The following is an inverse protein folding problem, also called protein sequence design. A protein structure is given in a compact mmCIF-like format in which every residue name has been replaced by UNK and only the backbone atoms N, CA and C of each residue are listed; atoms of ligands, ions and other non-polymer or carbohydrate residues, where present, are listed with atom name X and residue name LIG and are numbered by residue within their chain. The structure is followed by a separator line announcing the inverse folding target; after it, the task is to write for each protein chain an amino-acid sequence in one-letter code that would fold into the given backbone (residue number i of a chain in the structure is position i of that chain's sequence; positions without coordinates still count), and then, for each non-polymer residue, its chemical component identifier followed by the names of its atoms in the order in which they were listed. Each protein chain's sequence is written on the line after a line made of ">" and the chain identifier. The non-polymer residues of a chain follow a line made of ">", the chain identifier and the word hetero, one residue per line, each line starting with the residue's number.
data_IF_973848947346
#
_entry.id   IF_973848947346
#
_cell.length_a   1.000
_cell.length_b   1.000
_cell.length_c   1.000
_cell.angle_alpha   90.00
_cell.angle_beta   90.00
_cell.angle_gamma   90.00
#
_symmetry.space_group_name_H-M   'P 1'
#
loop_
_entity.id
_entity.type
_entity.pdbx_description
1 polymer ?
#
# COMPACT_ATOMS: atom_id res chain seq x y z
N UNK A 1 10.93 -10.46 36.47
CA UNK A 1 9.79 -10.51 35.38
C UNK A 1 9.95 -9.15 34.61
N UNK A 2 10.73 -8.62 33.21
CA UNK A 2 10.78 -7.73 32.45
C UNK A 2 9.29 -7.06 32.43
N UNK A 3 9.22 -5.73 32.79
CA UNK A 3 8.07 -5.44 32.51
C UNK A 3 8.32 -4.54 31.45
N UNK A 4 8.15 -4.66 29.76
CA UNK A 4 8.12 -4.40 28.96
C UNK A 4 7.10 -2.80 28.80
N UNK A 5 7.47 -1.16 29.01
CA UNK A 5 7.18 -0.65 28.31
C UNK A 5 7.17 -0.24 27.16
N UNK A 6 5.98 0.05 26.47
CA UNK A 6 5.97 0.77 25.39
C UNK A 6 6.68 2.05 25.25
N UNK A 7 6.90 2.61 24.50
CA UNK A 7 6.84 3.83 24.01
C UNK A 7 5.69 4.50 23.79
N UNK A 8 5.12 5.38 24.60
CA UNK A 8 3.59 6.08 24.06
C UNK A 8 3.53 6.21 22.89
N UNK A 9 4.30 7.59 22.17
CA UNK A 9 4.30 7.96 20.72
C UNK A 9 4.14 7.04 19.85
N UNK A 10 5.40 5.93 19.96
CA UNK A 10 5.27 4.68 19.10
C UNK A 10 4.18 4.29 19.04
N UNK A 11 3.54 3.56 20.29
CA UNK A 11 1.79 3.05 20.31
C UNK A 11 0.80 3.80 19.57
N UNK A 12 0.91 5.26 19.94
CA UNK A 12 0.02 6.09 19.71
C UNK A 12 -0.17 5.95 18.38
N UNK A 13 0.87 6.14 17.18
CA UNK A 13 1.08 6.29 16.07
C UNK A 13 0.28 5.26 15.68
N UNK A 14 0.78 3.82 15.88
CA UNK A 14 0.07 2.49 15.36
C UNK A 14 -1.68 2.26 15.66
N UNK A 15 -1.66 3.23 16.54
CA UNK A 15 -3.02 3.16 17.35
C UNK A 15 -3.37 4.31 15.82
N UNK A 16 -3.46 5.12 15.56
CA UNK A 16 -3.93 6.03 14.75
C UNK A 16 -3.72 5.35 13.18
N UNK A 17 -2.37 4.98 12.77
CA UNK A 17 -2.62 3.83 11.87
C UNK A 17 -3.54 2.83 11.32
N UNK A 18 -3.80 2.03 12.56
CA UNK A 18 -5.03 1.53 12.62
C UNK A 18 -6.85 2.47 12.35
N UNK A 19 -6.81 3.26 13.09
CA UNK A 19 -7.70 4.53 13.20
C UNK A 19 -7.89 4.85 11.41
N UNK A 20 -6.85 5.43 10.74
CA UNK A 20 -7.19 5.41 9.94
C UNK A 20 -7.04 4.55 8.95
N UNK A 21 -6.79 3.16 8.88
CA UNK A 21 -6.62 1.51 8.03
C UNK A 21 -8.55 1.51 8.06
N UNK A 22 -8.42 1.48 9.52
CA UNK A 22 -10.58 1.07 9.43
C UNK A 22 -11.21 1.71 8.65
N UNK A 23 -11.03 3.37 8.39
CA UNK A 23 -11.51 4.19 8.09
C UNK A 23 -11.65 3.95 6.64
N UNK A 24 -10.29 3.82 6.34
CA UNK A 24 -9.96 3.87 4.35
C UNK A 24 -10.20 2.42 4.10
N UNK A 25 -10.12 1.59 4.96
CA UNK A 25 -10.47 -0.22 4.14
C UNK A 25 -11.99 0.05 4.02
N UNK A 26 -12.76 0.82 5.01
CA UNK A 26 -14.27 0.93 4.82
C UNK A 26 -14.60 1.31 3.60
N UNK A 27 -13.81 2.60 3.49
CA UNK A 27 -14.44 3.56 2.67
C UNK A 27 -12.83 4.20 2.13
N UNK A 28 -12.48 3.55 0.89
CA UNK A 28 -10.92 3.89 -0.01
C UNK A 28 -10.58 4.94 -0.10
N UNK A 29 -11.32 6.04 -0.44
CA UNK A 29 -11.39 7.38 -0.45
C UNK A 29 -11.03 7.92 0.38
N UNK A 30 -11.29 7.71 1.57
CA UNK A 30 -10.38 8.06 2.99
C UNK A 30 -9.28 8.28 2.69
N UNK A 31 -8.30 7.77 1.65
CA UNK A 31 -7.34 7.60 2.02
C UNK A 31 -6.51 8.52 1.46
N UNK A 32 -7.35 9.60 0.73
CA UNK A 32 -7.22 10.79 -0.04
C UNK A 32 -5.40 11.23 0.04
N UNK A 33 -4.75 11.20 1.28
CA UNK A 33 -3.35 11.76 1.51
C UNK A 33 -2.57 10.67 0.55
N UNK A 34 -2.58 9.26 1.14
CA UNK A 34 -2.26 8.18 0.58
C UNK A 34 -1.95 7.99 -1.36
N UNK A 35 -3.80 8.02 -0.93
CA UNK A 35 -4.42 7.85 -2.63
C UNK A 35 -4.00 8.89 -3.54
N UNK A 36 -3.26 10.47 -3.60
CA UNK A 36 -2.68 11.24 -3.89
C UNK A 36 -1.10 10.89 -4.33
N UNK A 37 -0.69 10.03 -3.68
CA UNK A 37 1.07 9.84 -3.78
C UNK A 37 1.03 8.39 -4.50
N UNK A 38 0.43 7.86 -4.34
CA UNK A 38 0.45 6.42 -5.10
C UNK A 38 -0.12 6.62 -6.80
N UNK A 39 -1.22 7.65 -7.35
CA UNK A 39 -1.29 8.07 -8.18
C UNK A 39 -0.05 8.80 -8.74
N UNK A 40 0.41 9.34 -8.07
CA UNK A 40 1.89 10.26 -8.59
C UNK A 40 2.93 8.96 -9.23
N UNK A 41 2.93 8.01 -8.40
CA UNK A 41 4.49 6.93 -8.45
C UNK A 41 3.22 6.45 -9.73
N UNK A 42 1.49 5.80 -10.01
CA UNK A 42 1.17 5.26 -10.96
C UNK A 42 1.92 5.91 -12.45
N UNK A 43 1.58 7.56 -12.40
CA UNK A 43 1.66 8.22 -13.39
C UNK A 43 2.96 8.02 -13.81
N UNK A 44 3.91 8.09 -13.01
CA UNK A 44 5.27 7.73 -13.19
C UNK A 44 5.74 6.78 -13.81
N UNK A 45 5.10 5.80 -13.42
CA UNK A 45 5.37 4.42 -13.46
C UNK A 45 5.17 4.12 -15.05
N UNK A 46 4.14 4.60 -15.98
CA UNK A 46 3.81 4.78 -17.26
C UNK A 46 5.03 5.36 -17.89
N UNK A 47 5.57 6.08 -17.26
CA UNK A 47 6.88 6.89 -18.17
C UNK A 47 7.94 5.80 -17.76
N UNK A 48 8.51 5.53 -16.67
CA UNK A 48 9.37 4.66 -16.20
C UNK A 48 9.35 3.20 -17.11
N UNK A 49 8.39 2.78 -17.40
CA UNK A 49 8.45 1.30 -17.97
C UNK A 49 8.31 1.15 -19.24
N UNK A 50 7.33 2.67 -19.67
CA UNK A 50 7.15 3.28 -21.44
C UNK A 50 7.99 2.24 -22.32
N UNK A 51 9.57 2.34 -22.32
CA UNK A 51 10.32 1.73 -23.25
C UNK A 51 10.68 0.02 -23.41
N UNK A 52 10.08 -0.43 -22.27
CA UNK A 52 10.01 -2.05 -22.38
C UNK A 52 8.69 -2.96 -23.26
N UNK A 53 8.01 -1.66 -23.69
CA UNK A 53 6.40 -2.14 -24.54
C UNK A 53 5.32 -1.79 -24.25
N UNK A 54 4.29 -1.80 -24.57
CA UNK A 54 2.96 -0.74 -24.73
C UNK A 54 2.53 -2.22 -23.19
N UNK A 55 2.17 -3.45 -23.13
CA UNK A 55 1.46 -4.02 -22.08
C UNK A 55 2.55 -3.48 -21.03
N UNK A 56 3.90 -3.24 -20.73
CA UNK A 56 4.76 -3.29 -19.34
C UNK A 56 4.36 -1.58 -19.41
N UNK A 57 3.70 -1.48 -20.08
CA UNK A 57 3.89 0.63 -19.76
C UNK A 57 2.55 0.80 -19.57
N UNK A 58 1.49 -0.07 -19.32
CA UNK A 58 0.10 0.03 -18.86
C UNK A 58 0.24 -0.73 -17.88
N UNK A 59 0.86 -1.78 -17.08
CA UNK A 59 1.28 -2.47 -16.16
C UNK A 59 2.23 -1.25 -15.06
N UNK A 60 2.83 -0.56 -15.78
CA UNK A 60 4.08 0.16 -15.16
C UNK A 60 3.86 0.92 -14.22
N UNK A 61 2.75 1.82 -14.40
CA UNK A 61 2.01 2.35 -13.50
C UNK A 61 1.69 1.73 -12.00
N UNK A 62 1.32 0.38 -12.26
CA UNK A 62 0.40 -0.10 -10.91
C UNK A 62 2.08 -1.08 -10.28
N UNK A 63 2.86 -1.40 -10.93
CA UNK A 63 4.17 -1.63 -10.60
C UNK A 63 5.60 -0.67 -9.95
N UNK A 64 5.28 0.43 -10.68
CA UNK A 64 6.10 1.33 -9.68
C UNK A 64 4.95 2.11 -8.65
N UNK A 65 3.92 1.90 -8.07
CA UNK A 65 3.33 2.46 -6.98
C UNK A 65 3.08 1.36 -6.19
N UNK A 66 3.79 0.34 -6.24
CA UNK A 66 4.21 -1.12 -5.01
C UNK A 66 5.87 -0.65 -5.28
N UNK A 67 6.32 -0.87 -6.19
CA UNK A 67 7.74 -0.68 -6.16
C UNK A 67 8.37 0.38 -5.07
N UNK A 68 7.62 1.17 -4.75
CA UNK A 68 8.52 2.45 -4.40
C UNK A 68 7.82 2.17 -3.01
N UNK A 69 7.21 1.97 -2.05
CA UNK A 69 6.77 1.49 -0.76
C UNK A 69 7.52 0.22 -0.15
N UNK A 70 7.60 -0.79 -1.48
CA UNK A 70 8.37 -1.98 -1.17
C UNK A 70 9.78 -1.65 -0.71
N UNK A 71 10.04 -1.07 -1.86
CA UNK A 71 11.16 -0.79 -1.91
C UNK A 71 11.88 0.34 -0.21
N UNK A 72 11.31 0.98 -0.29
CA UNK A 72 11.33 1.45 1.41
C UNK A 72 11.55 0.85 2.28
N UNK A 73 10.33 -0.01 2.63
CA UNK A 73 10.11 -1.25 3.06
C UNK A 73 11.08 -2.05 3.49
N UNK A 74 11.68 -2.43 2.82
CA UNK A 74 12.68 -3.82 2.66
C UNK A 74 14.32 -3.04 3.02
N UNK A 75 13.96 -1.19 2.72
CA UNK A 75 15.65 -0.72 3.05
C UNK A 75 15.23 -0.13 4.93
N UNK A 76 13.93 -0.14 5.72
CA UNK A 76 14.40 -0.35 6.82
C UNK A 76 14.47 -1.42 7.33
N UNK A 77 14.05 -2.51 6.67
CA UNK A 77 13.89 -3.93 7.50
C UNK A 77 15.21 -4.26 7.51
N UNK A 78 16.21 -3.86 6.22
CA UNK A 78 17.93 -4.37 5.83
C UNK A 78 18.71 -3.09 7.26
N UNK A 79 17.88 -2.48 7.83
CA UNK A 79 18.63 -1.56 8.65
C UNK A 79 18.26 -1.59 10.24
N UNK A 80 17.49 -3.11 10.00
CA UNK A 80 16.91 -3.17 11.58
C UNK A 80 16.09 -2.15 11.81
N UNK A 81 15.25 -0.88 11.35
CA UNK A 81 14.57 0.15 11.45
C UNK A 81 13.20 -0.92 11.35
N UNK A 82 13.03 -2.09 12.37
CA UNK A 82 12.05 -2.75 12.08
C UNK A 82 10.52 -2.23 12.50
N UNK A 83 10.59 -1.14 13.16
CA UNK A 83 8.98 -0.30 13.81
C UNK A 83 8.89 0.72 12.24
N UNK A 84 9.68 1.01 12.00
CA UNK A 84 9.84 1.86 10.16
C UNK A 84 9.38 1.47 9.12
N UNK A 85 9.99 0.14 9.21
CA UNK A 85 9.21 -1.06 8.12
C UNK A 85 8.42 -1.84 8.22
N UNK A 86 7.42 -1.70 9.18
CA UNK A 86 6.25 -1.58 10.22
C UNK A 86 5.15 -0.92 9.25
N UNK A 87 5.22 0.68 10.02
CA UNK A 87 4.79 1.82 9.35
C UNK A 87 4.58 1.36 7.87
N UNK A 88 5.92 1.43 6.61
CA UNK A 88 6.24 1.19 5.55
C UNK A 88 5.12 0.53 4.97
N UNK A 89 4.68 -0.88 5.98
CA UNK A 89 4.43 -1.99 5.03
C UNK A 89 2.49 -1.46 5.45
N UNK A 90 2.45 -0.91 5.99
CA UNK A 90 0.96 -0.79 5.86
C UNK A 90 0.60 0.25 4.78
N UNK A 91 1.44 1.11 4.46
CA UNK A 91 1.51 1.73 2.99
C UNK A 91 0.86 0.67 1.80
N UNK A 92 1.97 0.07 1.87
CA UNK A 92 1.86 -1.06 0.70
C UNK A 92 0.57 -1.95 0.47
N UNK A 93 -0.07 -1.82 1.91
CA UNK A 93 -1.80 -2.54 2.30
C UNK A 93 -2.60 -1.53 1.51
N UNK A 94 -2.22 -0.36 2.23
CA UNK A 94 -3.14 0.66 1.82
C UNK A 94 -3.32 0.76 0.03
N UNK A 95 -1.95 0.51 -0.57
CA UNK A 95 -2.19 0.81 -1.70
C UNK A 95 -2.89 -0.51 -2.67
N UNK A 96 -2.51 -1.73 -1.88
CA UNK A 96 -3.62 -2.84 -2.06
C UNK A 96 -4.99 -2.72 -2.56
N UNK A 97 -5.46 -1.47 -1.61
CA UNK A 97 -6.92 -1.11 -1.18
C UNK A 97 -7.02 0.04 -2.65
N UNK A 98 -6.09 1.27 -3.25
CA UNK A 98 -6.24 1.61 -3.84
C UNK A 98 -6.20 1.26 -5.43
N UNK A 99 -5.32 0.22 -5.44
CA UNK A 99 -5.55 -1.16 -7.00
C UNK A 99 -6.83 -1.43 -6.70
N UNK A 100 -7.56 -2.14 -5.58
CA UNK A 100 -8.66 -2.88 -6.29
C UNK A 100 -9.63 -2.17 -6.49
N UNK A 101 -9.72 -0.89 -6.19
CA UNK A 101 -10.84 0.19 -6.90
C UNK A 101 -10.71 0.60 -8.12
N UNK A 102 -9.59 0.37 -8.59
CA UNK A 102 -9.08 0.92 -9.77
C UNK A 102 -9.23 -0.56 -10.88
N UNK A 103 -8.83 -1.34 -10.20
CA UNK A 103 -8.91 -3.00 -10.84
C UNK A 103 -10.56 -3.54 -10.87
N UNK A 104 -11.30 -2.89 -10.23
CA UNK A 104 -12.98 -3.17 -9.74
C UNK A 104 -13.55 -2.27 -11.29
N UNK A 105 -12.90 -1.20 -11.24
CA UNK A 105 -13.52 -0.22 -12.13
C UNK A 105 -12.93 -0.58 -13.64
N UNK A 106 -12.38 -1.81 -14.02
CA UNK A 106 -12.10 -1.78 -15.33
C UNK A 106 -13.12 -2.47 -16.48
N UNK A 107 -13.78 -3.06 -16.26
CA UNK A 107 -15.22 -2.95 -16.89
C UNK A 107 -16.24 -1.73 -17.20
N UNK A 108 -16.45 -1.36 -16.04
CA UNK A 108 -17.16 0.16 -15.70
C UNK A 108 -16.55 1.25 -16.49
N UNK A 109 -15.41 1.53 -16.49
CA UNK A 109 -14.27 2.81 -16.35
C UNK A 109 -14.99 4.31 -16.04
N UNK A 110 -15.85 3.95 -15.30
CA UNK A 110 -16.56 4.99 -14.15
C UNK A 110 -15.16 6.34 -13.40
N UNK A 111 -14.26 5.34 -13.15
CA UNK A 111 -13.24 6.90 -12.55
C UNK A 111 -12.30 7.51 -13.66
N UNK A 112 -12.49 8.88 -13.20
CA UNK A 112 -11.38 9.96 -13.91
C UNK A 112 -10.35 9.35 -13.85
N UNK A 113 -9.82 9.19 -14.95
CA UNK A 113 -8.31 8.92 -15.54
C UNK A 113 -7.71 10.05 -15.60
N UNK A 114 -6.16 10.11 -15.28
CA UNK A 114 -5.29 11.72 -15.33
C UNK A 114 -4.95 11.19 -16.88
N UNK A 115 -5.24 12.33 -17.57
CA UNK A 115 -5.29 12.75 -19.04
C UNK A 115 -6.21 12.20 -19.92
N UNK A 116 -7.30 11.76 -19.28
CA UNK A 116 -8.27 10.91 -20.08
C UNK A 116 -7.72 9.97 -20.93
N UNK A 117 -7.05 8.92 -21.21
CA UNK A 117 -6.62 8.06 -21.52
C UNK A 117 -7.63 6.72 -21.68
N UNK A 118 -6.71 5.34 -21.66
CA UNK A 118 -7.17 4.05 -21.53
C UNK A 118 -6.93 3.59 -20.26
N UNK A 119 -7.79 2.83 -19.74
CA UNK A 119 -7.85 2.17 -18.64
C UNK A 119 -6.97 1.38 -18.76
N UNK A 120 -5.85 1.15 -18.08
CA UNK A 120 -4.77 0.06 -17.73
C UNK A 120 -4.92 -1.41 -17.25
N UNK A 121 -5.83 -1.25 -16.38
CA UNK A 121 -6.51 -2.90 -15.72
C UNK A 121 -7.57 -3.12 -17.41
N UNK A 122 -8.61 -2.57 -17.44
CA UNK A 122 -9.07 -2.93 -18.57
C UNK A 122 -8.96 -3.17 -20.09
N UNK A 123 -7.52 -2.40 -20.20
CA UNK A 123 -6.61 -3.14 -20.95
C UNK A 123 -5.63 -4.08 -21.07
N UNK A 124 -5.10 -4.08 -20.35
CA UNK A 124 -4.18 -5.41 -19.60
C UNK A 124 -5.04 -6.82 -19.47
N UNK A 125 -6.01 -6.64 -18.66
CA UNK A 125 -6.99 -7.88 -18.56
C UNK A 125 -7.90 -8.17 -20.04
N UNK A 126 -8.44 -7.65 -21.03
CA UNK A 126 -8.77 -7.63 -21.94
C UNK A 126 -8.03 -7.87 -23.11
N UNK A 127 -6.41 -7.77 -22.99
CA UNK A 127 -5.51 -8.47 -24.13
C UNK A 127 -5.36 -10.01 -23.30
N UNK A 128 -5.64 -10.13 -22.23
CA UNK A 128 -4.86 -11.28 -21.57
C UNK A 128 -6.67 -12.58 -21.53
N UNK A 129 -8.32 -11.63 -22.05
CA UNK A 129 -9.32 -12.13 -21.93
C UNK A 129 -9.57 -12.54 -20.94
N UNK A 130 -9.01 -11.84 -19.82
CA UNK A 130 -9.66 -12.19 -18.05
C UNK A 130 -10.49 -10.97 -17.74
N UNK A 131 -11.25 -10.15 -18.38
CA UNK A 131 -11.58 -9.07 -17.87
C UNK A 131 -12.77 -9.55 -16.78
N UNK A 132 -13.16 -10.18 -17.26
CA UNK A 132 -14.60 -10.77 -16.22
C UNK A 132 -13.76 -11.03 -14.59
N UNK A 133 -12.64 -11.08 -14.80
CA UNK A 133 -12.05 -11.21 -13.23
C UNK A 133 -11.82 -9.90 -12.16
N UNK A 134 -12.37 -9.10 -13.28
CA UNK A 134 -12.14 -7.66 -12.31
C UNK A 134 -12.26 -7.10 -11.07
N UNK A 135 -14.04 -7.68 -10.85
CA UNK A 135 -14.05 -8.07 -9.31
C UNK A 135 -13.80 -8.99 -8.37
N UNK A 136 -13.29 -9.92 -8.92
CA UNK A 136 -13.14 -10.77 -8.11
C UNK A 136 -11.51 -10.67 -7.94
N UNK A 137 -10.67 -9.93 -8.60
CA UNK A 137 -9.53 -9.44 -8.35
C UNK A 137 -9.05 -8.22 -7.53
N UNK A 138 -10.16 -7.13 -7.48
CA UNK A 138 -10.37 -6.39 -6.60
C UNK A 138 -10.88 -6.70 -4.94
N UNK A 139 -12.05 -7.37 -4.87
CA UNK A 139 -11.91 -7.79 -3.75
C UNK A 139 -10.63 -8.98 -2.76
N UNK A 140 -9.96 -9.78 -3.91
CA UNK A 140 -8.54 -10.20 -3.50
C UNK A 140 -8.08 -9.50 -3.00
N UNK A 141 -7.55 -8.37 -3.66
CA UNK A 141 -6.55 -7.31 -3.44
C UNK A 141 -7.07 -6.22 -2.27
N UNK A 142 -8.24 -6.52 -2.06
CA UNK A 142 -8.70 -5.75 -0.43
C UNK A 142 -8.96 -6.72 0.56
N UNK A 143 -8.59 -7.77 0.46
CA UNK A 143 -8.97 -8.66 1.28
C UNK A 143 -7.41 -8.76 2.15
N UNK A 144 -6.01 -9.01 1.02
CA UNK A 144 -4.97 -8.53 1.07
C UNK A 144 -4.38 -7.48 1.76
N UNK A 145 -4.91 -6.28 1.24
CA UNK A 145 -4.74 -5.06 1.88
C UNK A 145 -5.13 -5.01 3.66
N UNK A 146 -6.16 -5.61 3.70
CA UNK A 146 -6.78 -5.67 5.85
C UNK A 146 -5.70 -6.71 6.04
N UNK A 147 -5.48 -7.61 5.24
CA UNK A 147 -4.48 -8.45 6.23
C UNK A 147 -2.87 -7.77 6.69
N UNK A 148 -2.21 -6.91 5.15
CA UNK A 148 -0.99 -6.53 5.51
C UNK A 148 -0.92 -5.18 6.17
N UNK A 149 -2.32 -4.78 6.40
CA UNK A 149 -2.47 -3.40 7.62
C UNK A 149 -2.23 -3.91 8.47
N UNK A 150 -3.71 -4.76 9.17
CA UNK A 150 -3.20 -5.61 10.11
C UNK A 150 -2.33 -6.51 10.59
N UNK A 151 -1.73 -6.88 9.83
CA UNK A 151 0.01 -7.69 10.43
C UNK A 151 0.85 -6.44 10.24
N UNK A 152 0.66 -5.41 9.68
CA UNK A 152 1.81 -3.81 10.09
C UNK A 152 1.48 -3.43 11.47
N UNK A 153 0.26 -3.00 11.60
CA UNK A 153 0.36 -2.33 12.89
C UNK A 153 0.38 -3.42 14.23
N UNK A 154 -0.02 -4.69 13.63
CA UNK A 154 0.37 -5.50 15.14
C UNK A 154 2.25 -5.92 15.01
N UNK A 155 2.70 -5.47 14.15
CA UNK A 155 4.36 -5.97 14.30
C UNK A 155 4.87 -4.85 14.40
N UNK A 156 4.32 -3.10 14.19
CA UNK A 156 4.61 -1.96 14.97
C UNK A 156 4.55 -1.82 16.27
N UNK A 157 3.53 -2.40 16.78
CA UNK A 157 3.21 -2.45 17.94
C UNK A 157 4.12 -3.23 18.96
N UNK A 158 4.62 -4.56 18.35
CA UNK A 158 5.50 -5.55 19.00
C UNK A 158 6.97 -4.58 19.22
N UNK A 159 7.25 -4.12 17.77
CA UNK A 159 8.56 -3.24 17.63
C UNK A 159 8.46 -1.70 18.24
N UNK A 160 7.13 -1.25 18.95
CA UNK A 160 7.02 -0.25 20.56
C UNK A 160 7.74 -0.32 21.75
N UNK A 161 7.92 -1.49 21.50
CA UNK A 161 8.40 -1.62 23.23
C UNK A 161 9.97 -1.51 23.34
N UNK A 162 10.18 -1.13 24.44
CA UNK A 162 11.87 -0.56 24.98
C UNK A 162 12.21 -1.72 26.19
N UNK A 163 13.09 -1.59 26.09
CA UNK A 163 13.77 -2.28 27.28
C UNK A 163 14.47 -1.57 28.12
N UNK A 164 14.37 -1.73 29.48
CA UNK A 164 14.64 -0.10 30.10
C UNK A 164 16.21 0.13 30.46
N UNK A 165 17.15 -0.77 29.72
CA UNK A 165 18.25 -1.31 30.35
C UNK A 165 19.29 -0.05 29.07
N UNK A 166 18.70 0.08 28.26
CA UNK A 166 19.20 1.40 27.12
C UNK A 166 19.09 2.79 27.95
N UNK A 167 18.48 3.49 28.57
CA UNK A 167 18.27 4.47 29.44
C UNK A 167 19.11 4.14 31.00
N UNK A 168 20.16 3.35 31.20
CA UNK A 168 20.84 3.46 32.59
C UNK A 168 22.28 3.46 32.07
N UNK A 169 22.25 3.14 30.54
CA UNK A 169 24.08 3.47 30.18
C UNK A 169 24.55 4.63 29.73
N UNK A 170 23.39 5.85 29.96
CA UNK A 170 23.93 7.14 29.41
C UNK A 170 23.88 8.01 31.14
#
# INVERSE_FOLDING_TARGET
>A
MEVKQYSLPKAAFMGLLLLYGISGGLDPQRFWLLNGVDLAFHEFGHLAFGFLGEFIQFAGGTLMQLLIPIGIAVHFYRRDERYSAAATLFWIGQNLFNIAVYVGDARAQVLPLVGGGIHDWAYMLGRLNLLQLDTTLANLLSFLGWVLMLASVGFGLKFARHNEEEFLEL
#
